data_IF_294508799919
#
_entry.id   IF_294508799919
#
_cell.length_a   1.000
_cell.length_b   1.000
_cell.length_c   1.000
_cell.angle_alpha   90.00
_cell.angle_beta   90.00
_cell.angle_gamma   90.00
#
_symmetry.space_group_name_H-M   'P 1'
#
loop_
_entity.id
_entity.type
_entity.pdbx_description
1 polymer ?
#
# COMPACT_ATOMS: atom_id res chain seq x y z
N UNK A 1 -4.60 -5.60 -11.96
CA UNK A 1 -3.48 -5.67 -12.54
C UNK A 1 -2.77 -5.58 -11.37
N UNK A 2 -1.98 -5.97 -10.53
CA UNK A 2 -1.06 -6.09 -9.34
C UNK A 2 -0.05 -6.63 -9.53
N UNK A 3 -0.25 -8.14 -10.22
CA UNK A 3 1.03 -8.85 -11.01
C UNK A 3 1.38 -8.83 -12.07
N UNK A 4 0.55 -7.96 -12.84
CA UNK A 4 0.69 -7.63 -14.04
C UNK A 4 0.70 -8.59 -15.58
N UNK A 5 -0.24 -9.25 -15.21
CA UNK A 5 -0.64 -10.66 -15.83
C UNK A 5 -2.32 -10.30 -16.79
N UNK A 6 -2.35 -8.93 -16.77
CA UNK A 6 -3.81 -8.60 -17.26
C UNK A 6 -5.14 -8.72 -16.73
N UNK A 7 -5.34 -9.26 -15.72
CA UNK A 7 -6.45 -9.66 -15.09
C UNK A 7 -6.29 -8.86 -13.77
N UNK A 8 -8.03 -8.53 -12.94
CA UNK A 8 -8.35 -7.63 -12.62
C UNK A 8 -8.42 -8.38 -10.79
N UNK A 9 -7.68 -8.00 -10.07
CA UNK A 9 -6.95 -8.44 -8.56
C UNK A 9 -7.20 -7.25 -7.38
N UNK A 10 -8.11 -7.43 -6.43
CA UNK A 10 -8.35 -6.95 -5.24
C UNK A 10 -7.11 -7.18 -4.04
N UNK A 11 -6.35 -5.88 -3.81
CA UNK A 11 -5.99 -5.96 -2.31
C UNK A 11 -6.65 -5.89 -1.13
N UNK A 12 -5.99 -6.32 -0.32
CA UNK A 12 -7.23 -6.20 0.95
C UNK A 12 -6.27 -6.23 2.19
N UNK A 13 -6.18 -6.11 3.09
CA UNK A 13 -6.12 -5.79 4.72
C UNK A 13 -7.03 -6.57 5.61
N UNK A 14 -6.55 -8.32 5.78
CA UNK A 14 -7.14 -9.02 6.63
C UNK A 14 -6.83 -8.80 8.42
N UNK A 15 -8.36 -8.65 8.79
CA UNK A 15 -8.11 -8.32 10.27
C UNK A 15 -7.03 -7.30 10.84
N UNK A 16 -7.10 -6.42 10.02
CA UNK A 16 -5.74 -5.08 10.09
C UNK A 16 -5.62 -4.80 11.71
N UNK A 17 -6.25 -5.17 13.09
CA UNK A 17 -6.24 -4.90 13.94
C UNK A 17 -5.68 -5.90 14.87
N UNK A 18 -5.41 -7.59 14.54
CA UNK A 18 -5.36 -8.75 15.01
C UNK A 18 -3.90 -9.50 13.93
N UNK A 19 -4.21 -10.09 12.94
CA UNK A 19 -3.81 -10.59 11.64
C UNK A 19 -2.69 -10.03 10.92
N UNK A 20 -3.43 -8.73 10.63
CA UNK A 20 -2.61 -7.77 9.64
C UNK A 20 -1.99 -8.15 8.49
N UNK A 21 -2.92 -9.25 7.33
CA UNK A 21 -2.11 -9.54 6.72
C UNK A 21 -2.79 -9.07 5.33
N UNK A 22 -1.68 -8.48 4.42
CA UNK A 22 -1.74 -7.82 3.33
C UNK A 22 -2.39 -9.17 1.84
N UNK A 23 -3.19 -9.49 2.02
CA UNK A 23 -3.91 -10.14 0.50
C UNK A 23 -4.16 -9.88 -0.50
N UNK A 24 -3.73 -10.39 -1.50
CA UNK A 24 -4.31 -10.26 -2.91
C UNK A 24 -5.16 -11.08 -3.29
N UNK A 25 -6.09 -10.77 -4.04
CA UNK A 25 -7.35 -11.75 -4.19
C UNK A 25 -7.35 -11.96 -6.22
N UNK A 26 -7.22 -12.84 -6.88
CA UNK A 26 -7.60 -12.65 -8.29
C UNK A 26 -9.32 -12.86 -8.58
N UNK A 27 -9.78 -11.96 -9.23
CA UNK A 27 -11.40 -12.31 -9.69
C UNK A 27 -11.15 -13.12 -10.76
N UNK A 28 -11.53 -14.28 -10.77
CA UNK A 28 -12.08 -15.18 -11.50
C UNK A 28 -13.75 -15.85 -11.71
N UNK A 29 -14.35 -16.51 -12.30
CA UNK A 29 -15.68 -17.08 -12.44
C UNK A 29 -16.28 -16.20 -11.26
N UNK A 30 -16.31 -14.92 -11.49
CA UNK A 30 -17.32 -14.18 -10.61
C UNK A 30 -16.92 -14.33 -9.15
N UNK A 31 -16.22 -15.00 -8.53
CA UNK A 31 -15.78 -14.66 -7.56
C UNK A 31 -13.92 -14.61 -7.27
N UNK A 32 -13.61 -14.23 -5.80
CA UNK A 32 -12.30 -13.84 -5.09
C UNK A 32 -11.45 -14.89 -5.04
N UNK A 33 -10.58 -15.57 -5.45
CA UNK A 33 -9.64 -16.72 -5.24
C UNK A 33 -8.21 -15.86 -4.53
N UNK A 34 -8.00 -16.08 -3.57
CA UNK A 34 -6.72 -15.61 -2.25
C UNK A 34 -5.22 -16.63 -3.45
N UNK A 35 -5.15 -15.23 -3.73
CA UNK A 35 -3.26 -15.64 -4.80
C UNK A 35 -1.89 -15.88 -3.95
N UNK A 36 -1.73 -14.12 -3.22
CA UNK A 36 -0.70 -14.21 -2.50
C UNK A 36 -1.19 -13.57 -1.15
N UNK A 37 0.11 -13.49 -0.32
CA UNK A 37 -0.36 -12.99 1.10
C UNK A 37 1.11 -12.72 1.63
N UNK A 38 1.13 -11.57 2.40
CA UNK A 38 2.00 -10.55 3.43
C UNK A 38 1.74 -10.72 4.45
N UNK A 39 1.93 -10.76 5.88
CA UNK A 39 1.80 -11.06 7.14
C UNK A 39 2.39 -8.82 7.51
N UNK A 40 2.31 -8.54 8.46
CA UNK A 40 2.49 -7.24 9.28
C UNK A 40 2.40 -5.92 8.37
N UNK A 41 1.05 -5.78 8.04
CA UNK A 41 0.54 -4.90 7.84
C UNK A 41 -0.93 -4.33 8.25
N UNK A 42 -1.52 -2.90 8.36
CA UNK A 42 -2.48 -2.73 9.16
C UNK A 42 -2.98 -1.30 8.80
N UNK A 43 -3.85 -0.82 7.87
CA UNK A 43 -4.23 0.28 7.23
C UNK A 43 -6.07 0.69 8.06
N UNK A 44 -6.16 0.43 9.04
CA UNK A 44 -7.16 1.08 10.07
C UNK A 44 -7.44 0.85 11.52
N UNK A 45 -7.26 1.65 12.39
CA UNK A 45 -7.32 1.91 13.85
C UNK A 45 -8.79 1.61 14.30
N UNK A 46 -8.69 0.76 15.30
CA UNK A 46 -9.63 0.26 16.17
C UNK A 46 -10.40 1.93 16.33
N UNK A 47 -11.91 1.87 15.67
CA UNK A 47 -12.76 3.41 16.54
C UNK A 47 -12.28 4.52 15.48
N UNK A 48 -11.17 4.75 14.47
CA UNK A 48 -10.59 5.66 13.73
C UNK A 48 -12.12 5.64 12.39
N UNK A 49 -12.71 7.15 11.87
CA UNK A 49 -13.23 7.56 10.89
C UNK A 49 -12.37 6.76 9.56
N UNK A 50 -10.74 7.15 9.64
CA UNK A 50 -10.35 7.01 8.45
C UNK A 50 -10.30 5.60 7.91
N UNK A 51 -9.99 5.99 6.63
CA UNK A 51 -10.24 4.64 5.81
C UNK A 51 -9.18 4.50 4.90
N UNK A 52 -8.44 5.68 4.50
CA UNK A 52 -7.97 6.04 3.24
C UNK A 52 -6.23 5.73 3.31
N UNK A 53 -5.95 4.81 4.82
CA UNK A 53 -4.91 4.40 5.12
C UNK A 53 -3.46 3.59 4.23
N UNK A 54 -4.01 3.57 3.09
CA UNK A 54 -3.66 2.63 1.95
C UNK A 54 -3.96 3.15 0.47
N UNK A 55 -3.18 3.10 -0.39
CA UNK A 55 -3.05 3.79 -1.82
C UNK A 55 -2.82 2.44 -2.76
N UNK A 56 -2.91 2.46 -4.13
CA UNK A 56 -2.41 2.27 -5.13
C UNK A 56 -2.05 2.98 -6.06
N UNK A 57 -1.00 2.12 -6.49
CA UNK A 57 0.24 3.44 -7.37
C UNK A 57 0.86 3.38 -8.05
N UNK A 58 1.44 3.00 -9.40
CA UNK A 58 2.66 2.54 -10.19
C UNK A 58 3.70 3.36 -9.43
N UNK A 59 4.66 2.93 -8.39
CA UNK A 59 5.80 3.57 -7.55
C UNK A 59 6.96 3.56 -8.39
N UNK A 60 7.85 2.88 -8.85
CA UNK A 60 8.70 1.85 -9.43
C UNK A 60 8.96 2.30 -10.89
N UNK A 61 7.99 2.68 -11.39
CA UNK A 61 7.71 3.15 -12.83
C UNK A 61 7.68 2.30 -13.61
N UNK A 62 7.29 0.68 -13.82
CA UNK A 62 7.49 -0.79 -14.32
C UNK A 62 6.17 -1.02 -15.40
N UNK A 63 4.97 0.19 -15.05
CA UNK A 63 3.75 -0.35 -15.18
C UNK A 63 2.89 -0.91 -14.47
N UNK A 64 2.94 -1.37 -13.42
CA UNK A 64 2.09 -2.32 -12.46
C UNK A 64 1.99 -1.81 -11.35
N UNK A 65 0.82 -1.45 -11.05
CA UNK A 65 0.87 -1.17 -9.32
C UNK A 65 1.28 -1.69 -8.37
N UNK A 66 1.56 -0.53 -7.45
CA UNK A 66 2.26 -1.25 -6.50
C UNK A 66 1.33 -0.33 -5.27
N UNK A 67 1.57 -0.91 -4.04
CA UNK A 67 0.88 -0.66 -2.71
C UNK A 67 1.81 -0.19 -1.90
N UNK A 68 1.13 0.98 -1.71
CA UNK A 68 1.85 1.82 -0.54
C UNK A 68 0.88 1.41 1.14
N UNK A 69 1.50 0.76 1.85
CA UNK A 69 0.34 0.34 3.00
C UNK A 69 1.47 0.34 4.13
N UNK A 70 0.64 1.58 5.92
CA UNK A 70 1.43 1.12 6.73
C UNK A 70 1.79 -0.34 7.45
N UNK A 71 2.44 -0.25 8.29
CA UNK A 71 3.09 -1.62 9.12
C UNK A 71 2.26 -1.97 9.69
N UNK A 72 2.19 -3.12 10.68
CA UNK A 72 1.02 -3.22 11.25
C UNK A 72 1.18 -2.23 12.80
N UNK A 73 2.39 -1.49 13.26
CA UNK A 73 1.86 -0.59 14.29
C UNK A 73 1.44 1.32 13.39
N UNK A 74 0.94 1.06 12.02
CA UNK A 74 0.96 1.78 11.71
C UNK A 74 1.78 3.42 11.66
N UNK A 75 3.38 2.89 12.11
CA UNK A 75 4.03 3.80 11.99
C UNK A 75 5.04 4.22 10.40
N UNK A 76 6.08 2.90 10.13
CA UNK A 76 5.96 3.19 8.94
C UNK A 76 5.25 2.71 7.76
N UNK A 77 5.57 3.87 6.78
CA UNK A 77 4.98 3.73 5.28
C UNK A 77 5.67 2.36 4.40
N UNK A 78 5.29 1.31 4.05
CA UNK A 78 5.85 0.44 3.24
C UNK A 78 5.32 0.52 1.59
N UNK A 79 6.03 0.63 1.00
CA UNK A 79 6.18 0.61 -0.47
C UNK A 79 6.24 -0.71 -0.76
N UNK A 80 5.10 -1.36 -1.35
CA UNK A 80 4.97 -3.02 -2.05
C UNK A 80 5.11 -3.38 -3.12
N UNK A 81 5.15 -4.55 -3.37
CA UNK A 81 4.51 -5.03 -5.14
C UNK A 81 4.30 -6.32 -5.20
N UNK A 82 3.14 -6.65 -6.04
CA UNK A 82 2.82 -8.24 -6.20
C UNK A 82 3.76 -8.49 -7.40
N UNK A 83 3.99 -7.61 -8.48
CA UNK A 83 4.68 -7.84 -9.94
C UNK A 83 5.25 -9.52 -10.14
N UNK A 84 4.64 -9.91 -11.13
CA UNK A 84 4.89 -11.02 -11.64
C UNK A 84 4.63 -12.37 -9.88
N UNK A 85 3.54 -11.62 -9.65
CA UNK A 85 3.23 -12.82 -8.53
C UNK A 85 3.70 -13.09 -7.63
N UNK A 86 4.56 -12.22 -7.08
CA UNK A 86 5.72 -12.28 -6.16
C UNK A 86 5.89 -10.67 -5.40
N UNK A 87 5.26 -11.02 -4.44
CA UNK A 87 5.22 -10.31 -3.02
C UNK A 87 6.81 -9.57 -2.75
N UNK A 88 7.36 -8.13 -3.00
CA UNK A 88 8.09 -7.58 -2.53
C UNK A 88 7.96 -6.38 -1.96
N UNK A 89 8.71 -6.16 -0.71
CA UNK A 89 9.24 -4.59 -0.64
C UNK A 89 9.98 -3.80 -0.96
N UNK A 90 9.66 -2.84 -1.91
CA UNK A 90 10.20 -1.53 -2.69
C UNK A 90 10.96 -0.91 -1.41
N UNK A 91 10.14 0.12 -1.07
CA UNK A 91 10.80 0.64 0.34
C UNK A 91 9.77 0.42 1.54
N UNK A 92 10.54 1.28 2.67
CA UNK A 92 10.04 1.56 3.98
C UNK A 92 10.24 3.03 4.13
N UNK A 93 9.23 4.15 4.24
CA UNK A 93 9.63 5.79 4.55
C UNK A 93 9.37 5.34 6.42
N UNK A 94 10.63 5.49 7.21
CA UNK A 94 10.29 5.30 8.57
C UNK A 94 10.08 7.00 9.33
N UNK A 95 9.09 6.76 10.64
CA UNK A 95 8.80 7.89 11.31
C UNK A 95 8.91 7.45 12.44
N UNK A 96 8.40 8.68 13.19
CA UNK A 96 8.68 8.37 14.60
C UNK A 96 7.11 8.29 15.15
N UNK A 97 6.21 8.82 14.69
CA UNK A 97 4.38 8.96 15.07
C UNK A 97 3.83 7.72 14.45
N UNK A 98 2.71 7.86 14.22
CA UNK A 98 1.48 6.98 13.47
C UNK A 98 1.13 7.77 12.54
N UNK A 99 0.73 6.67 11.33
CA UNK A 99 0.24 7.14 10.27
C UNK A 99 -1.55 7.34 10.47
N UNK A 100 -1.74 8.61 11.05
CA UNK A 100 -3.36 8.28 11.50
C UNK A 100 -4.46 9.32 10.01
N UNK A 101 -4.14 9.56 9.62
CA UNK A 101 -4.88 10.43 8.24
C UNK A 101 -4.42 9.56 6.72
N UNK A 102 -5.19 9.69 5.69
CA UNK A 102 -4.86 9.57 4.30
C UNK A 102 -3.46 9.01 3.86
N UNK A 103 -3.17 7.91 3.21
CA UNK A 103 -1.68 8.04 2.21
C UNK A 103 -2.41 8.25 0.42
N UNK A 104 -1.45 9.20 0.13
CA UNK A 104 -1.69 9.59 -1.27
C UNK A 104 -0.26 9.35 -2.17
N UNK A 105 -0.91 8.99 -3.33
CA UNK A 105 0.38 9.00 -4.45
C UNK A 105 -0.07 9.97 -5.28
N UNK A 106 0.87 11.01 -5.79
CA UNK A 106 0.49 11.93 -6.51
C UNK A 106 1.72 12.60 -7.68
N UNK A 107 2.53 13.02 -8.64
CA UNK A 107 3.06 13.24 -9.42
C UNK A 107 3.15 15.34 -9.01
N UNK A 108 3.74 15.43 -8.15
CA UNK A 108 3.83 17.26 -7.32
C UNK A 108 4.94 18.01 -7.56
N UNK A 109 6.17 17.46 -8.71
CA UNK A 109 6.82 17.75 -9.28
C UNK A 109 7.17 18.47 -10.71
N UNK A 110 6.35 17.31 -11.55
CA UNK A 110 5.99 16.68 -13.01
C UNK A 110 7.28 16.55 -13.41
N UNK A 111 7.90 15.42 -12.66
CA UNK A 111 9.08 14.87 -13.58
C UNK A 111 8.42 13.39 -13.79
N UNK A 112 6.99 12.93 -13.60
CA UNK A 112 6.91 11.84 -14.42
C UNK A 112 6.66 10.40 -13.28
N UNK A 113 7.12 10.67 -12.04
CA UNK A 113 7.54 9.73 -10.92
C UNK A 113 6.15 10.20 -9.70
N UNK A 114 5.53 9.91 -9.20
CA UNK A 114 5.10 9.61 -8.36
C UNK A 114 5.20 9.97 -6.72
N UNK A 115 4.95 10.99 -5.85
CA UNK A 115 5.36 11.28 -4.65
C UNK A 115 4.45 10.52 -3.46
N UNK A 116 5.13 9.98 -2.55
CA UNK A 116 4.37 9.54 -1.61
C UNK A 116 3.66 10.64 -0.45
N UNK A 117 2.28 10.85 -0.24
CA UNK A 117 2.17 12.20 0.62
C UNK A 117 1.17 11.32 2.34
N UNK A 118 2.10 11.54 3.30
CA UNK A 118 1.46 11.00 4.70
C UNK A 118 1.63 11.83 5.75
N UNK A 119 0.75 11.56 6.52
CA UNK A 119 0.65 12.80 7.93
C UNK A 119 0.86 12.22 9.15
N UNK A 120 2.39 11.68 9.49
CA UNK A 120 2.90 11.01 10.88
C UNK A 120 2.59 12.11 11.84
N UNK A 121 1.90 12.05 13.02
CA UNK A 121 1.50 12.95 14.20
C UNK A 121 0.76 14.32 13.55
N UNK A 122 -0.09 13.73 12.74
CA UNK A 122 -0.84 14.85 11.98
C UNK A 122 -0.02 16.25 11.28
N UNK A 123 1.34 15.79 11.00
CA UNK A 123 2.15 16.81 10.00
C UNK A 123 2.16 16.06 8.71
N UNK A 124 2.38 16.45 7.93
CA UNK A 124 2.15 16.49 6.14
C UNK A 124 3.51 16.05 5.75
N UNK A 125 4.38 15.16 5.03
CA UNK A 125 5.77 14.51 4.64
C UNK A 125 5.76 14.16 3.34
N UNK A 126 5.80 14.75 2.74
CA UNK A 126 5.66 14.44 1.06
C UNK A 126 7.16 13.35 0.84
N UNK A 127 7.32 12.35 -0.24
CA UNK A 127 8.50 11.88 -0.26
C UNK A 127 8.60 10.91 -1.41
N UNK A 128 9.60 11.27 -2.25
CA UNK A 128 9.84 11.20 -3.34
C UNK A 128 10.06 9.60 -3.03
N UNK A 129 9.84 8.87 -3.75
CA UNK A 129 10.45 7.22 -4.33
C UNK A 129 11.92 7.33 -5.36
N UNK A 130 12.92 6.41 -5.31
CA UNK A 130 13.75 6.60 -6.07
C UNK A 130 14.28 4.46 -5.89
N UNK A 131 13.62 3.89 -6.46
CA UNK A 131 13.71 2.49 -6.84
C UNK A 131 15.56 2.30 -6.67
#
# INVERSE_FOLDING_TARGET
DFDGDGRREIAAVITPHIGGILRLYDWRDERLEPETEAPGFSNHAIGSPEQGLSMAADMDGDGIPDLLVPDAARRNLRIVTFSFGKFRQLAEVVNTDTIDLAVLAQDLDGDGRREAILAPGGRLKVVAFEP
#
